data_IF_425370101722
#
_entry.id   IF_425370101722
#
_cell.length_a   1.000
_cell.length_b   1.000
_cell.length_c   1.000
_cell.angle_alpha   90.00
_cell.angle_beta   90.00
_cell.angle_gamma   90.00
#
_symmetry.space_group_name_H-M   'P 1'
#
loop_
_entity.id
_entity.type
_entity.pdbx_description
1 polymer ?
#
# COMPACT_ATOMS: atom_id res chain seq x y z
N UNK A 1 -18.35 11.01 20.29
CA UNK A 1 -16.95 11.21 20.47
C UNK A 1 -15.82 9.36 20.33
N UNK A 2 -16.17 9.30 18.93
CA UNK A 2 -15.66 7.99 18.70
C UNK A 2 -14.11 8.06 19.37
N UNK A 3 -13.91 7.15 20.49
CA UNK A 3 -11.97 7.11 20.55
C UNK A 3 -10.90 6.69 19.70
N UNK A 4 -10.57 7.73 19.70
CA UNK A 4 -9.02 7.86 19.24
C UNK A 4 -8.43 6.91 19.19
N UNK A 5 -8.33 5.60 18.58
CA UNK A 5 -7.52 4.11 18.84
C UNK A 5 -6.09 4.52 17.97
N UNK A 6 -5.31 4.94 18.77
CA UNK A 6 -3.55 4.86 18.51
C UNK A 6 -3.60 2.97 18.32
N UNK A 7 -3.39 2.42 17.16
CA UNK A 7 -3.09 1.19 17.15
C UNK A 7 -0.96 1.23 17.06
N UNK A 8 -0.27 -0.04 17.29
CA UNK A 8 0.59 -0.30 17.79
C UNK A 8 0.78 -1.07 16.80
N UNK A 9 1.96 -1.77 16.98
CA UNK A 9 2.51 -2.81 15.59
C UNK A 9 2.24 -4.53 16.41
N UNK A 10 2.40 -4.59 18.01
CA UNK A 10 1.31 -5.72 18.53
C UNK A 10 0.05 -5.81 17.94
N UNK A 11 -0.95 -4.57 17.94
CA UNK A 11 -2.33 -4.48 17.62
C UNK A 11 -2.42 -5.01 16.48
N UNK A 12 -1.44 -4.93 15.42
CA UNK A 12 -1.79 -5.49 13.85
C UNK A 12 -1.18 -7.43 13.94
N UNK A 13 -0.68 -8.09 15.27
CA UNK A 13 0.00 -9.74 15.02
C UNK A 13 -1.05 -10.21 14.75
N UNK A 14 -1.00 -11.33 13.68
CA UNK A 14 -1.76 -12.14 13.21
C UNK A 14 -2.57 -11.68 11.78
N UNK A 15 -2.26 -10.27 11.29
CA UNK A 15 -3.20 -9.74 10.57
C UNK A 15 -2.27 -10.73 8.71
N UNK A 16 -0.98 -11.39 9.05
CA UNK A 16 -0.93 -12.33 8.29
C UNK A 16 -1.01 -13.42 8.25
N UNK A 17 -1.65 -14.43 7.85
CA UNK A 17 -1.67 -15.93 8.34
C UNK A 17 -0.41 -16.78 7.55
N UNK A 18 0.49 -17.83 8.57
CA UNK A 18 1.12 -18.21 8.38
C UNK A 18 0.89 -19.06 6.69
N UNK A 19 1.86 -19.54 6.07
CA UNK A 19 1.61 -20.60 4.87
C UNK A 19 1.53 -21.87 4.95
N UNK A 20 0.34 -22.73 4.85
CA UNK A 20 0.12 -24.26 5.30
C UNK A 20 1.26 -24.93 4.17
N UNK A 21 0.67 -26.24 4.44
CA UNK A 21 1.77 -27.36 3.59
C UNK A 21 0.95 -27.04 2.19
N UNK A 22 -0.14 -27.04 2.26
CA UNK A 22 -1.20 -27.00 1.30
C UNK A 22 -1.27 -25.73 0.03
N UNK A 23 -0.93 -24.81 0.60
CA UNK A 23 -0.73 -23.25 0.29
C UNK A 23 0.14 -23.26 -1.13
N UNK A 24 -0.35 -22.26 -2.31
CA UNK A 24 0.22 -22.36 -4.03
C UNK A 24 0.57 -21.03 -3.85
N UNK A 25 1.30 -20.32 -4.85
CA UNK A 25 1.27 -19.12 -5.18
C UNK A 25 0.06 -18.35 -5.24
N UNK A 26 -1.02 -19.00 -5.80
CA UNK A 26 -2.18 -18.16 -6.09
C UNK A 26 -3.19 -18.32 -5.06
N UNK A 27 -2.88 -19.66 -4.13
CA UNK A 27 -3.60 -19.56 -2.84
C UNK A 27 -3.04 -18.59 -1.90
N UNK A 28 -1.70 -18.11 -1.45
CA UNK A 28 -1.23 -17.02 -0.46
C UNK A 28 -1.42 -15.78 -1.40
N UNK A 29 -2.01 -15.79 -2.76
CA UNK A 29 -2.76 -14.25 -3.29
C UNK A 29 -1.84 -13.66 -4.36
N UNK A 30 -2.12 -13.15 -4.67
CA UNK A 30 -1.43 -12.32 -6.19
C UNK A 30 -1.95 -11.24 -6.54
N UNK A 31 -0.70 -10.21 -6.00
CA UNK A 31 -0.51 -8.77 -6.30
C UNK A 31 -0.78 -8.43 -7.66
N UNK A 32 -1.54 -7.37 -8.29
CA UNK A 32 -1.35 -6.89 -9.34
C UNK A 32 -0.75 -5.47 -9.44
N UNK A 33 0.44 -5.08 -9.76
CA UNK A 33 0.81 -3.82 -9.73
C UNK A 33 0.61 -2.62 -11.08
N UNK A 34 -0.31 -1.72 -11.18
CA UNK A 34 -0.24 -1.04 -12.68
C UNK A 34 0.47 0.22 -12.15
N UNK A 35 1.89 0.41 -12.36
CA UNK A 35 2.59 1.39 -11.59
C UNK A 35 3.73 1.51 -12.21
N UNK A 36 4.89 2.60 -12.26
CA UNK A 36 5.98 2.95 -12.92
C UNK A 36 5.40 3.47 -14.32
N UNK A 37 6.18 4.20 -14.96
CA UNK A 37 6.68 4.63 -16.42
C UNK A 37 8.34 4.56 -17.07
N UNK A 38 8.41 5.18 -17.82
CA UNK A 38 9.45 5.13 -18.78
C UNK A 38 10.20 6.50 -18.17
N UNK A 39 9.28 7.43 -17.56
CA UNK A 39 10.07 8.90 -16.70
C UNK A 39 10.67 8.43 -15.35
N UNK A 40 9.69 7.47 -14.68
CA UNK A 40 9.46 6.92 -12.87
C UNK A 40 10.14 5.13 -13.22
N UNK A 41 11.18 4.79 -13.76
CA UNK A 41 10.52 3.39 -13.86
C UNK A 41 11.02 2.48 -12.40
N UNK A 42 11.56 3.77 -11.81
CA UNK A 42 12.05 2.63 -10.03
C UNK A 42 11.24 2.44 -9.67
N UNK A 43 9.76 3.07 -9.46
CA UNK A 43 8.46 2.90 -8.89
C UNK A 43 8.03 1.35 -9.16
N UNK A 44 8.21 0.80 -10.35
CA UNK A 44 7.59 -0.17 -10.38
C UNK A 44 8.60 -1.50 -9.79
N UNK A 45 10.13 -1.18 -9.81
CA UNK A 45 10.77 -1.94 -8.88
C UNK A 45 10.85 -1.67 -7.46
N UNK A 46 10.67 -0.98 -6.79
CA UNK A 46 10.34 -0.83 -5.16
C UNK A 46 8.93 -1.56 -4.69
N UNK A 47 7.54 -1.05 -5.78
CA UNK A 47 6.39 -1.67 -5.53
C UNK A 47 6.45 -2.69 -5.41
N UNK A 48 7.28 -3.73 -6.28
CA UNK A 48 7.30 -5.23 -6.54
C UNK A 48 7.96 -5.09 -5.75
N UNK A 49 9.52 -4.93 -5.60
CA UNK A 49 10.54 -6.15 -3.84
C UNK A 49 9.21 -5.81 -2.69
N UNK A 50 8.67 -4.49 -2.84
CA UNK A 50 8.08 -4.28 -1.45
C UNK A 50 6.86 -5.86 -0.82
N UNK A 51 6.23 -5.59 -1.98
CA UNK A 51 5.24 -7.14 -2.33
C UNK A 51 5.54 -8.06 -2.30
N UNK A 52 6.98 -8.41 -3.09
CA UNK A 52 7.38 -9.79 -2.41
C UNK A 52 8.17 -10.30 -1.38
N UNK A 53 8.75 -8.76 -0.36
CA UNK A 53 9.04 -8.87 0.56
C UNK A 53 8.11 -9.07 1.28
N UNK A 54 6.82 -9.04 1.63
CA UNK A 54 5.86 -8.71 2.46
C UNK A 54 4.91 -10.03 2.47
N UNK A 55 5.55 -10.80 1.23
CA UNK A 55 5.25 -12.37 1.30
C UNK A 55 4.15 -12.97 0.41
N UNK A 56 3.60 -11.52 -0.12
CA UNK A 56 2.70 -11.95 -1.76
C UNK A 56 3.40 -13.49 -1.64
N UNK A 57 2.21 -13.90 -2.88
CA UNK A 57 2.46 -15.27 -3.62
C UNK A 57 2.96 -15.57 -4.87
N UNK A 58 2.52 -14.35 -5.73
CA UNK A 58 2.96 -13.83 -6.62
C UNK A 58 2.70 -12.57 -6.94
N UNK A 59 3.51 -11.29 -7.68
CA UNK A 59 2.90 -10.27 -7.97
C UNK A 59 3.12 -10.10 -9.88
N UNK A 60 1.68 -9.76 -10.14
CA UNK A 60 1.94 -9.44 -11.71
C UNK A 60 1.90 -7.74 -11.74
N UNK A 61 2.87 -7.49 -12.69
CA UNK A 61 3.31 -6.08 -12.74
C UNK A 61 3.15 -5.99 -14.21
N UNK A 62 1.82 -4.79 -14.51
CA UNK A 62 1.51 -4.37 -15.72
C UNK A 62 2.38 -2.72 -15.49
N UNK A 63 3.52 -2.63 -16.93
CA UNK A 63 4.02 -1.21 -16.74
C UNK A 63 4.79 -1.41 -17.82
N UNK A 64 5.57 -0.62 -19.24
CA UNK A 64 6.20 -0.02 -19.85
C UNK A 64 7.57 -0.82 -19.85
N UNK A 65 7.72 -0.71 -20.90
CA UNK A 65 9.19 -2.31 -20.58
C UNK A 65 10.08 -2.03 -20.32
N UNK A 66 10.71 -0.80 -20.20
CA UNK A 66 11.59 0.20 -19.11
C UNK A 66 11.43 -0.25 -17.53
N UNK A 67 10.43 0.00 -17.32
CA UNK A 67 9.83 -0.27 -15.74
C UNK A 67 9.94 -2.11 -15.67
N UNK A 68 9.40 -2.47 -16.31
CA UNK A 68 9.08 -3.84 -15.95
C UNK A 68 10.50 -4.07 -16.28
N UNK A 69 12.11 -4.01 -17.35
CA UNK A 69 12.98 -4.68 -17.40
C UNK A 69 13.75 -4.71 -15.61
N UNK A 70 13.78 -2.62 -15.39
CA UNK A 70 14.23 -2.88 -13.97
C UNK A 70 13.65 -3.69 -13.04
N UNK A 71 12.23 -3.85 -12.83
CA UNK A 71 12.04 -4.82 -11.95
C UNK A 71 12.03 -6.05 -12.12
N UNK A 72 12.14 -7.21 -13.05
CA UNK A 72 12.61 -8.12 -13.08
C UNK A 72 14.44 -8.15 -13.01
N UNK A 73 15.25 -6.92 -13.36
CA UNK A 73 16.54 -7.66 -13.15
C UNK A 73 16.68 -7.05 -11.07
N UNK A 74 15.30 -6.69 -10.62
CA UNK A 74 15.85 -6.57 -9.28
C UNK A 74 15.03 -7.50 -8.36
N UNK A 75 14.36 -8.00 -9.33
CA UNK A 75 12.87 -9.56 -8.69
C UNK A 75 12.47 -10.14 -10.01
N UNK A 76 13.39 -11.26 -10.35
CA UNK A 76 12.80 -11.87 -11.76
C UNK A 76 11.61 -13.15 -11.43
N UNK A 77 11.28 -13.28 -10.03
CA UNK A 77 10.28 -13.42 -10.15
C UNK A 77 9.19 -13.31 -10.22
N UNK A 78 9.14 -11.81 -10.36
CA UNK A 78 8.06 -11.67 -10.75
C UNK A 78 7.28 -11.69 -11.87
N UNK A 79 6.13 -11.66 -12.28
CA UNK A 79 5.73 -11.92 -13.75
C UNK A 79 5.04 -10.37 -14.61
N UNK A 80 6.04 -10.40 -15.76
CA UNK A 80 5.48 -9.12 -16.44
C UNK A 80 3.91 -9.83 -17.38
N UNK A 81 3.11 -10.17 -17.37
CA UNK A 81 1.96 -10.40 -17.91
C UNK A 81 0.43 -10.62 -16.98
N UNK A 82 -0.39 -9.96 -17.95
CA UNK A 82 -1.58 -9.56 -17.14
C UNK A 82 -1.73 -11.46 -16.76
N UNK A 83 -3.39 -11.09 -16.14
CA UNK A 83 -3.86 -12.42 -15.49
C UNK A 83 -4.58 -11.72 -13.79
N UNK A 84 -5.06 -12.99 -13.51
CA UNK A 84 -5.90 -12.90 -12.47
C UNK A 84 -4.58 -12.44 -11.18
N UNK A 85 -5.11 -11.37 -10.84
CA UNK A 85 -5.05 -10.87 -9.04
C UNK A 85 -6.30 -10.39 -8.77
N UNK A 86 -5.21 -10.78 -7.56
CA UNK A 86 -6.18 -10.69 -5.50
C UNK A 86 -6.20 -9.23 -4.81
N UNK A 87 -5.59 -8.40 -5.36
CA UNK A 87 -5.03 -7.03 -5.07
C UNK A 87 -4.71 -5.68 -6.62
N UNK A 88 -5.29 -4.97 -6.18
CA UNK A 88 -4.57 -4.06 -7.23
C UNK A 88 -3.73 -2.62 -6.68
N UNK A 89 -2.51 -2.37 -7.22
CA UNK A 89 -2.01 -1.28 -7.12
C UNK A 89 -1.61 0.00 -8.26
N UNK A 90 -2.23 0.42 -7.96
CA UNK A 90 -2.51 1.92 -9.09
C UNK A 90 -1.92 3.09 -9.07
N UNK A 91 -1.10 4.04 -9.51
CA UNK A 91 -0.80 4.85 -10.18
C UNK A 91 0.94 5.62 -9.22
N UNK A 92 1.05 4.58 -8.32
CA UNK A 92 2.86 5.16 -8.26
C UNK A 92 3.86 4.91 -9.64
N UNK A 93 4.58 6.54 -9.35
CA UNK A 93 5.93 6.29 -10.49
C UNK A 93 4.57 7.00 -11.80
N UNK A 94 3.48 6.88 -11.98
CA UNK A 94 2.77 7.17 -13.56
C UNK A 94 2.93 8.87 -13.31
N UNK A 95 3.10 9.42 -14.50
CA UNK A 95 2.94 10.65 -14.53
C UNK A 95 1.90 11.61 -14.27
N UNK A 96 1.53 13.09 -13.74
CA UNK A 96 -0.01 13.79 -14.49
C UNK A 96 -0.35 13.87 -15.44
N UNK A 97 -1.84 13.05 -15.54
CA UNK A 97 -2.70 13.00 -16.76
C UNK A 97 -2.86 11.90 -17.38
N UNK A 98 -1.63 10.31 -17.01
CA UNK A 98 -1.76 9.03 -17.08
C UNK A 98 -3.49 8.53 -17.23
N UNK A 99 -4.76 9.20 -16.48
CA UNK A 99 -6.01 8.59 -17.02
C UNK A 99 -6.26 7.66 -18.01
N UNK A 100 -5.78 7.93 -19.50
CA UNK A 100 -5.57 7.16 -20.30
C UNK A 100 -5.17 5.52 -20.01
N UNK A 101 -3.62 5.99 -19.86
CA UNK A 101 -2.91 4.88 -19.46
C UNK A 101 -3.56 3.92 -18.24
N UNK A 102 -3.89 4.83 -17.32
CA UNK A 102 -4.32 3.85 -15.69
C UNK A 102 -5.73 3.06 -16.10
N UNK A 103 -6.39 3.54 -17.29
CA UNK A 103 -7.72 2.59 -17.66
C UNK A 103 -7.49 1.56 -18.41
N UNK A 104 -6.36 1.63 -19.26
CA UNK A 104 -6.09 0.60 -19.98
C UNK A 104 -5.32 -0.35 -18.99
N UNK A 105 -4.31 -0.11 -18.27
CA UNK A 105 -3.61 -1.22 -17.28
C UNK A 105 -4.50 -1.40 -16.24
N UNK A 106 -5.87 -0.90 -15.96
CA UNK A 106 -6.54 -2.03 -15.02
C UNK A 106 -7.49 -2.19 -15.56
N UNK A 107 -7.54 -2.42 -16.72
CA UNK A 107 -8.65 -3.01 -17.92
C UNK A 107 -7.79 -4.77 -18.11
N UNK A 108 -6.57 -4.72 -18.19
CA UNK A 108 -5.65 -5.89 -18.20
C UNK A 108 -6.21 -6.79 -17.13
N UNK A 109 -6.39 -6.17 -15.96
CA UNK A 109 -6.29 -6.91 -14.69
C UNK A 109 -7.37 -7.66 -14.78
N UNK A 110 -7.68 -9.15 -14.50
CA UNK A 110 -8.28 -10.23 -14.19
C UNK A 110 -8.75 -9.79 -12.58
N UNK A 111 -8.81 -9.12 -12.05
CA UNK A 111 -9.53 -8.57 -10.55
C UNK A 111 -11.15 -8.33 -10.02
N UNK A 112 -11.33 -9.42 -9.60
CA UNK A 112 -12.51 -9.54 -8.81
C UNK A 112 -13.24 -8.25 -8.06
N UNK A 113 -14.75 -8.12 -8.60
CA UNK A 113 -15.33 -7.12 -7.68
C UNK A 113 -14.99 -6.36 -6.27
N UNK A 114 -14.51 -7.68 -5.62
CA UNK A 114 -14.65 -7.47 -4.08
C UNK A 114 -12.82 -7.57 -3.65
N UNK A 115 -12.47 -7.39 -4.34
CA UNK A 115 -10.85 -7.06 -4.53
C UNK A 115 -10.25 -5.83 -4.10
N UNK A 116 -9.46 -5.23 -3.17
CA UNK A 116 -9.04 -4.11 -2.56
C UNK A 116 -7.79 -3.43 -3.75
N UNK A 117 -8.29 -2.20 -4.02
CA UNK A 117 -7.82 -1.47 -5.03
C UNK A 117 -6.81 -0.19 -4.57
N UNK A 118 -5.70 -0.14 -4.12
CA UNK A 118 -4.76 0.74 -3.68
C UNK A 118 -4.27 1.80 -4.97
N UNK A 119 -4.64 2.83 -4.70
CA UNK A 119 -5.19 4.27 -5.36
C UNK A 119 -3.96 5.06 -4.70
N UNK A 120 -2.78 5.31 -6.19
CA UNK A 120 -1.67 6.10 -5.20
C UNK A 120 -1.31 7.51 -6.45
N UNK A 121 -0.56 8.30 -5.68
CA UNK A 121 -0.10 9.02 -6.68
C UNK A 121 -1.17 10.21 -7.96
N UNK A 122 -0.97 9.72 -9.31
CA UNK A 122 -1.33 10.22 -10.52
C UNK A 122 -2.62 9.42 -10.76
N UNK A 123 -2.78 8.28 -9.91
CA UNK A 123 -4.21 7.61 -10.12
C UNK A 123 -5.40 8.00 -8.98
N UNK A 124 -5.00 9.10 -8.17
CA UNK A 124 -5.46 9.71 -6.94
C UNK A 124 -7.33 9.90 -7.54
N UNK A 125 -6.79 10.72 -8.73
CA UNK A 125 -8.07 11.86 -9.35
C UNK A 125 -8.86 10.78 -10.02
N UNK A 126 -8.69 9.55 -10.71
CA UNK A 126 -9.49 8.68 -11.15
C UNK A 126 -10.34 6.66 -10.05
N UNK A 127 -9.80 7.86 -9.07
CA UNK A 127 -10.41 6.52 -7.62
C UNK A 127 -11.93 6.47 -8.19
N UNK A 128 -13.10 7.79 -8.60
CA UNK A 128 -13.98 7.28 -8.73
C UNK A 128 -14.56 6.67 -10.08
N UNK A 129 -13.70 5.68 -10.96
CA UNK A 129 -13.73 5.11 -12.13
C UNK A 129 -13.36 3.70 -12.18
N UNK A 130 -12.46 4.10 -10.89
CA UNK A 130 -11.85 2.61 -10.52
C UNK A 130 -12.71 1.75 -9.61
N UNK A 131 -13.51 0.50 -9.55
CA UNK A 131 -14.52 0.35 -8.76
C UNK A 131 -14.17 -0.67 -7.57
N UNK A 132 -14.56 -1.17 -7.06
CA UNK A 132 -14.21 -2.16 -5.61
C UNK A 132 -13.97 -1.34 -4.56
N UNK A 133 -13.80 -1.93 -3.05
CA UNK A 133 -13.09 -1.34 -2.16
C UNK A 133 -11.66 -0.71 -2.58
N UNK A 134 -12.06 0.45 -2.08
CA UNK A 134 -10.66 1.54 -2.35
C UNK A 134 -9.87 2.06 -1.13
N UNK A 135 -8.40 1.67 -1.24
CA UNK A 135 -7.66 2.54 -0.51
C UNK A 135 -7.01 3.86 -1.10
N UNK A 136 -7.57 5.19 -0.97
CA UNK A 136 -5.98 6.28 -1.15
C UNK A 136 -5.14 6.27 -0.77
N UNK A 137 -3.96 6.67 -0.87
CA UNK A 137 -2.77 7.24 -0.21
C UNK A 137 -2.11 8.24 -0.13
N UNK A 138 -2.96 9.59 -0.63
CA UNK A 138 -2.46 11.02 -0.73
C UNK A 138 -1.73 11.24 0.20
N UNK A 139 -0.51 12.22 -0.07
CA UNK A 139 -0.08 12.88 1.09
C UNK A 139 -0.40 14.48 1.18
N UNK A 140 -0.01 15.44 1.93
CA UNK A 140 -0.48 16.65 2.38
C UNK A 140 -0.59 17.61 0.75
N UNK A 141 0.10 16.95 0.25
CA UNK A 141 0.32 18.36 -0.88
C UNK A 141 -1.13 17.37 -2.33
N UNK A 142 -1.08 16.33 -2.20
CA UNK A 142 -1.72 15.46 -3.16
C UNK A 142 -3.23 15.86 -3.01
N UNK A 143 -3.50 15.61 -1.27
CA UNK A 143 -4.68 15.96 -0.26
C UNK A 143 -5.10 17.45 -1.43
N UNK A 144 -4.51 18.27 -1.00
CA UNK A 144 -4.45 19.72 -1.00
C UNK A 144 -5.02 19.79 -3.00
N UNK A 145 -4.56 19.12 -3.65
CA UNK A 145 -5.14 19.57 -5.13
C UNK A 145 -5.94 19.07 -5.19
N UNK A 146 -6.55 17.43 -4.64
CA UNK A 146 -7.85 17.03 -4.67
C UNK A 146 -8.70 17.71 -4.29
N UNK A 147 -8.66 18.17 -2.96
CA UNK A 147 -9.37 19.08 -1.79
C UNK A 147 -9.59 20.41 -2.78
N UNK A 148 -9.23 21.11 -3.88
CA UNK A 148 -9.51 22.08 -4.44
C UNK A 148 -9.58 22.00 -5.98
N UNK A 149 -9.52 20.82 -6.59
CA UNK A 149 -10.20 20.41 -7.51
C UNK A 149 -11.52 19.52 -7.25
N UNK A 150 -11.74 18.85 -6.42
CA UNK A 150 -13.45 18.79 -6.06
C UNK A 150 -13.93 19.98 -4.91
N UNK A 151 -13.35 21.17 -4.58
CA UNK A 151 -14.27 22.03 -3.98
C UNK A 151 -14.37 21.12 -2.29
N UNK A 152 -13.90 20.54 -1.64
CA UNK A 152 -14.46 19.98 -0.57
C UNK A 152 -14.43 21.26 0.54
N UNK A 153 -15.39 20.47 1.67
CA UNK A 153 -15.40 21.39 2.81
C UNK A 153 -13.73 20.83 3.58
N UNK A 154 -13.37 21.87 4.43
CA UNK A 154 -12.56 22.23 5.39
C UNK A 154 -11.24 23.11 5.57
N UNK A 155 -10.24 22.91 6.11
CA UNK A 155 -9.29 24.07 5.70
C UNK A 155 -7.76 23.19 6.08
N UNK A 156 -8.10 22.08 5.82
CA UNK A 156 -6.36 21.02 6.40
C UNK A 156 -6.88 20.20 6.09
N UNK A 157 -5.18 19.73 5.64
CA UNK A 157 -5.24 17.99 5.04
C UNK A 157 -6.34 17.21 5.71
N UNK A 158 -6.41 17.38 6.93
CA UNK A 158 -6.76 16.42 7.38
C UNK A 158 -8.53 16.15 7.10
N UNK A 159 -9.04 17.56 7.68
CA UNK A 159 -10.42 18.00 7.21
C UNK A 159 -10.68 17.35 6.07
N UNK A 160 -9.90 17.76 4.55
CA UNK A 160 -9.89 16.94 3.33
C UNK A 160 -9.76 15.95 3.48
N UNK A 161 -9.21 14.56 4.06
CA UNK A 161 -8.97 13.31 3.76
C UNK A 161 -10.05 12.75 4.02
N UNK A 162 -10.58 13.50 5.45
CA UNK A 162 -12.59 13.31 6.19
C UNK A 162 -13.23 13.07 5.56
N UNK A 163 -13.39 14.71 4.58
CA UNK A 163 -14.31 14.74 3.58
C UNK A 163 -14.32 14.14 2.53
N UNK A 164 -12.71 13.47 1.89
CA UNK A 164 -13.14 12.77 0.70
C UNK A 164 -13.49 11.28 0.73
N UNK A 165 -12.89 10.86 2.11
CA UNK A 165 -13.27 9.34 2.48
C UNK A 165 -15.03 9.15 2.66
N UNK A 166 -16.01 10.65 2.98
CA UNK A 166 -17.04 10.25 3.02
C UNK A 166 -17.99 10.28 1.99
N UNK A 167 -17.42 11.14 0.93
CA UNK A 167 -17.55 12.43 -0.70
C UNK A 167 -17.57 10.62 -1.85
N UNK A 168 -16.63 10.14 -1.62
CA UNK A 168 -16.42 9.02 -2.52
C UNK A 168 -16.81 7.86 -1.96
N UNK A 169 -16.81 7.51 -0.73
CA UNK A 169 -17.26 5.83 0.06
C UNK A 169 -15.71 5.20 0.05
N UNK A 170 -14.62 5.74 0.46
CA UNK A 170 -13.32 5.23 -0.16
C UNK A 170 -12.78 5.29 1.79
N UNK A 171 -11.48 4.56 1.61
CA UNK A 171 -10.55 4.56 2.77
C UNK A 171 -9.50 5.52 2.37
N UNK A 172 -9.15 6.53 3.41
CA UNK A 172 -7.91 7.54 2.35
C UNK A 172 -6.76 7.34 4.05
N UNK A 173 -5.60 6.99 3.01
CA UNK A 173 -4.37 7.30 3.73
C UNK A 173 -4.18 8.55 4.05
N UNK A 174 -4.08 9.05 4.37
CA UNK A 174 -3.17 10.73 4.73
C UNK A 174 -1.82 10.39 5.31
N UNK A 175 -0.62 10.44 4.39
CA UNK A 175 0.58 10.33 4.46
C UNK A 175 1.19 11.09 5.16
N UNK A 176 1.64 10.81 6.17
CA UNK A 176 2.63 12.38 6.59
C UNK A 176 3.34 11.62 8.06
N UNK A 177 4.20 12.74 8.38
CA UNK A 177 4.81 12.25 9.81
C UNK A 177 4.08 11.69 10.93
N UNK A 178 2.97 11.70 11.20
CA UNK A 178 2.00 11.29 11.89
C UNK A 178 0.63 10.64 10.89
N UNK A 179 0.74 9.76 10.16
CA UNK A 179 -0.28 9.12 9.40
C UNK A 179 -1.64 9.28 9.96
N UNK A 180 -2.75 9.80 9.26
CA UNK A 180 -4.07 9.24 10.02
C UNK A 180 -5.23 8.37 8.60
N UNK A 181 -5.71 7.44 9.43
CA UNK A 181 -7.25 7.31 8.52
C UNK A 181 -8.27 6.94 8.51
N UNK A 182 -8.57 7.67 7.56
CA UNK A 182 -10.32 8.08 7.36
C UNK A 182 -10.76 6.73 6.96
N UNK A 183 -12.40 6.35 7.09
CA UNK A 183 -13.14 6.05 6.24
C UNK A 183 -14.35 6.88 6.50
N UNK A 184 -15.49 6.49 5.08
CA UNK A 184 -16.60 7.20 5.15
C UNK A 184 -17.32 8.01 6.39
N UNK A 185 -16.92 7.29 7.42
CA UNK A 185 -17.77 7.41 8.88
C UNK A 185 -16.81 8.54 9.54
N UNK A 186 -15.50 8.77 8.99
CA UNK A 186 -14.81 9.45 9.79
C UNK A 186 -13.43 8.66 10.29
N UNK A 187 -12.95 9.93 11.42
CA UNK A 187 -11.60 9.05 11.53
C UNK A 187 -11.48 7.73 12.02
N UNK A 188 -10.76 6.47 11.32
CA UNK A 188 -10.77 5.27 11.67
C UNK A 188 -9.17 5.11 12.83
N UNK A 189 -8.00 5.39 12.34
CA UNK A 189 -7.30 5.61 13.76
C UNK A 189 -6.00 6.70 12.98
N UNK A 190 -5.37 6.86 14.11
CA UNK A 190 -4.60 7.96 14.36
C UNK A 190 -3.00 7.15 14.46
N UNK A 191 -2.02 6.96 13.65
CA UNK A 191 -1.15 6.26 13.97
C UNK A 191 0.39 6.90 14.58
N UNK A 192 1.33 6.58 15.36
CA UNK A 192 1.98 7.08 15.75
C UNK A 192 3.12 7.80 14.93
N UNK A 193 4.08 9.03 15.22
CA UNK A 193 4.90 9.28 14.60
C UNK A 193 5.88 8.49 14.13
N UNK A 194 6.31 8.48 12.47
CA UNK A 194 7.13 7.80 11.75
C UNK A 194 8.23 8.29 12.62
N UNK A 195 9.56 7.91 11.58
CA UNK A 195 10.78 8.68 11.19
C UNK A 195 10.77 9.84 10.27
N UNK A 196 11.59 11.02 10.44
CA UNK A 196 11.55 11.81 9.34
C UNK A 196 12.02 11.49 8.02
N UNK A 197 12.76 10.43 8.37
CA UNK A 197 14.02 10.01 7.07
C UNK A 197 12.63 9.00 6.36
N UNK A 198 11.65 8.90 6.50
CA UNK A 198 10.65 8.34 5.95
C UNK A 198 10.65 9.85 4.42
N UNK A 199 10.64 11.07 4.90
CA UNK A 199 11.12 11.91 3.62
C UNK A 199 11.86 11.87 2.87
N UNK A 200 11.86 10.68 2.03
CA UNK A 200 12.88 10.17 0.93
C UNK A 200 11.91 9.49 -0.26
N UNK A 201 12.28 10.07 -1.53
CA UNK A 201 11.51 9.43 -2.73
C UNK A 201 11.74 7.97 -2.85
N UNK A 202 10.44 7.60 -2.94
CA UNK A 202 10.54 6.45 -3.05
C UNK A 202 9.94 5.35 -2.02
N UNK A 203 9.80 6.02 -1.09
CA UNK A 203 9.30 5.24 0.17
C UNK A 203 7.38 5.35 0.12
N UNK A 204 7.42 6.16 -0.53
CA UNK A 204 5.65 5.91 -0.96
C UNK A 204 5.25 4.50 -2.01
N UNK A 205 6.12 4.52 -3.33
CA UNK A 205 6.26 3.33 -3.80
C UNK A 205 6.51 2.27 -2.88
N UNK A 206 6.42 1.84 -1.76
CA UNK A 206 7.26 0.70 -1.17
C UNK A 206 6.09 0.27 -0.37
N UNK A 207 5.23 1.61 0.38
CA UNK A 207 4.33 1.83 1.16
C UNK A 207 2.86 1.01 -0.06
N UNK A 208 3.31 1.48 -0.92
CA UNK A 208 1.79 1.15 -2.06
C UNK A 208 2.01 -0.35 -2.76
N UNK A 209 3.32 -1.19 -2.62
CA UNK A 209 3.50 -2.35 -2.93
C UNK A 209 3.10 -3.31 -1.49
N UNK A 210 3.39 -2.62 -0.46
CA UNK A 210 3.21 -3.52 0.88
C UNK A 210 1.62 -3.55 1.45
N UNK A 211 0.68 -2.56 0.62
CA UNK A 211 -0.62 -2.51 0.52
C UNK A 211 -0.96 -3.84 0.06
N UNK A 212 -0.74 -3.40 -1.18
CA UNK A 212 -0.95 -4.59 -2.16
C UNK A 212 -0.67 -5.68 -2.02
N UNK A 213 0.40 -5.70 -1.34
CA UNK A 213 0.72 -7.51 -0.72
C UNK A 213 -0.49 -7.95 0.61
N UNK A 214 -0.41 -6.58 1.58
CA UNK A 214 -1.79 -6.81 2.39
C UNK A 214 -3.22 -7.37 1.76
N UNK A 215 -3.26 -6.36 1.18
CA UNK A 215 -4.69 -6.64 0.72
C UNK A 215 -4.71 -7.92 -0.06
N UNK A 216 -3.80 -8.73 -0.59
CA UNK A 216 -3.48 -10.04 -1.51
C UNK A 216 -3.92 -10.93 -0.51
N UNK A 217 -2.99 -10.99 0.54
CA UNK A 217 -2.96 -11.74 1.68
C UNK A 217 -3.88 -11.98 2.53
N UNK A 218 -4.87 -11.06 2.96
CA UNK A 218 -5.45 -11.30 3.90
C UNK A 218 -7.11 -12.23 3.37
N UNK A 219 -7.26 -12.33 1.88
CA UNK A 219 -8.16 -12.96 0.74
C UNK A 219 -9.52 -12.90 2.21
N UNK A 220 -10.08 -11.51 2.27
CA UNK A 220 -11.19 -11.38 2.67
C UNK A 220 -12.36 -11.94 1.47
N UNK A 221 -13.33 -12.36 2.27
CA UNK A 221 -14.62 -12.68 0.84
C UNK A 221 -15.21 -11.49 0.51
N UNK A 222 -15.39 -10.28 1.51
CA UNK A 222 -15.90 -8.89 1.44
C UNK A 222 -14.79 -8.28 2.38
N UNK A 223 -14.68 -7.11 1.88
CA UNK A 223 -14.08 -5.81 2.40
C UNK A 223 -15.07 -4.64 3.03
N UNK A 224 -14.98 -4.87 4.15
CA UNK A 224 -15.88 -3.88 4.85
C UNK A 224 -14.90 -2.15 4.90
N UNK A 225 -15.32 -1.38 5.11
CA UNK A 225 -14.39 -0.35 5.27
C UNK A 225 -13.56 -0.38 6.68
N UNK A 226 -13.64 -1.37 7.70
CA UNK A 226 -12.95 -1.00 8.80
C UNK A 226 -11.61 -2.21 8.62
N UNK A 227 -12.27 -3.68 7.34
CA UNK A 227 -11.26 -3.96 7.22
C UNK A 227 -10.02 -3.36 6.12
N UNK A 228 -10.52 -2.57 5.49
CA UNK A 228 -9.44 -2.05 4.43
C UNK A 228 -8.81 -0.89 5.48
N UNK A 229 -9.70 -0.15 6.34
CA UNK A 229 -8.99 0.77 7.34
C UNK A 229 -7.58 0.30 8.15
N UNK A 230 -7.88 -1.05 8.69
CA UNK A 230 -7.30 -1.79 9.50
C UNK A 230 -5.91 -2.38 8.84
N UNK A 231 -6.12 -3.00 7.73
CA UNK A 231 -5.20 -3.03 6.87
C UNK A 231 -4.34 -2.14 6.11
N UNK A 232 -4.87 -0.78 6.17
CA UNK A 232 -4.16 0.59 6.12
C UNK A 232 -3.56 0.87 7.16
N UNK A 233 -3.91 0.76 8.24
CA UNK A 233 -2.91 0.98 9.44
C UNK A 233 -2.12 -0.19 9.77
N UNK A 234 -2.52 -1.20 9.70
CA UNK A 234 -0.91 -2.45 9.65
C UNK A 234 0.11 -2.28 8.38
N UNK A 235 0.10 -1.50 6.99
CA UNK A 235 0.99 -1.44 6.43
C UNK A 235 1.47 -0.30 6.99
N UNK A 236 1.00 0.75 6.87
CA UNK A 236 1.64 1.99 7.67
C UNK A 236 2.41 1.82 8.90
N UNK A 237 2.05 1.19 10.09
CA UNK A 237 2.92 0.49 11.00
C UNK A 237 4.43 -0.64 10.46
N UNK A 238 3.83 -1.36 9.83
CA UNK A 238 5.27 -2.43 9.51
C UNK A 238 6.05 -0.94 8.64
N UNK A 239 5.16 -0.48 7.58
CA UNK A 239 6.46 0.60 6.90
C UNK A 239 6.97 1.44 7.91
N UNK A 240 6.49 2.46 8.90
CA UNK A 240 7.25 2.62 10.08
C UNK A 240 8.10 2.00 10.95
N UNK A 241 8.76 0.87 11.14
CA UNK A 241 8.21 -0.27 11.69
C UNK A 241 10.02 -0.38 11.14
N UNK A 242 9.81 -0.83 9.89
CA UNK A 242 10.77 -0.77 8.90
C UNK A 242 11.70 0.27 9.05
N UNK A 243 11.22 1.13 8.49
CA UNK A 243 12.25 2.28 8.32
C UNK A 243 12.67 3.02 9.80
N UNK A 244 12.64 2.92 11.06
CA UNK A 244 12.84 2.77 12.27
C UNK A 244 13.99 2.06 12.74
N UNK A 245 13.60 0.43 11.98
CA UNK A 245 14.80 -0.29 12.13
C UNK A 245 16.21 0.09 11.73
N UNK A 246 16.20 0.33 10.28
CA UNK A 246 17.40 1.49 9.53
C UNK A 246 17.90 1.56 9.94
N UNK A 247 17.07 3.40 10.28
CA UNK A 247 17.39 4.42 10.72
C UNK A 247 17.98 4.57 12.12
N UNK A 248 18.07 3.58 12.90
CA UNK A 248 18.65 3.01 14.45
C UNK A 248 19.92 2.64 14.29
N UNK A 249 19.99 1.18 12.78
CA UNK A 249 21.46 0.74 12.64
C UNK A 249 22.46 1.44 11.87
N UNK A 250 22.03 2.47 11.57
CA UNK A 250 23.21 3.99 10.78
C UNK A 250 24.00 4.17 11.63
N UNK A 251 24.30 3.93 12.75
CA UNK A 251 25.28 3.96 13.44
C UNK A 251 25.50 5.11 14.43
N UNK A 252 26.55 5.47 14.89
CA UNK A 252 27.05 6.36 15.79
C UNK A 252 25.50 7.04 17.10
N UNK A 253 24.45 6.29 17.72
CA UNK A 253 23.78 6.30 18.34
C UNK A 253 22.64 7.62 18.01
N UNK A 254 22.98 8.29 16.61
CA UNK A 254 21.55 8.63 15.86
C UNK A 254 20.69 7.97 15.02
N UNK A 255 19.69 8.53 14.56
CA UNK A 255 18.92 8.25 13.64
C UNK A 255 19.39 8.24 12.14
N UNK A 256 19.57 7.74 11.32
CA UNK A 256 20.42 8.25 10.21
C UNK A 256 19.64 7.37 8.66
N UNK A 257 19.69 8.03 7.32
CA UNK A 257 19.04 8.04 6.26
C UNK A 257 18.22 6.72 6.21
N UNK A 258 17.09 6.73 5.41
CA UNK A 258 16.52 5.32 5.31
C UNK A 258 16.36 5.49 3.02
N UNK A 259 16.66 4.50 2.74
CA UNK A 259 16.88 4.36 1.52
C UNK A 259 15.45 3.85 1.02
N UNK A 260 15.05 3.94 0.19
CA UNK A 260 13.39 3.38 -0.63
C UNK A 260 13.66 2.00 -0.37
N UNK A 261 15.16 1.51 -1.39
CA UNK A 261 15.17 -0.30 -1.78
C UNK A 261 15.78 -0.87 -0.78
N UNK A 262 16.21 -0.49 0.49
CA UNK A 262 16.41 -0.72 2.02
C UNK A 262 15.51 -0.88 2.51
N UNK A 263 14.44 -0.25 2.76
CA UNK A 263 12.97 -0.12 3.41
C UNK A 263 12.09 -1.31 2.94
N UNK A 264 11.96 -1.77 1.69
CA UNK A 264 11.74 -2.72 1.02
C UNK A 264 11.75 -4.30 1.36
N UNK A 265 13.86 -4.07 1.51
CA UNK A 265 13.90 -5.11 2.06
C UNK A 265 13.77 -5.62 3.52
N UNK A 266 13.71 -4.67 4.35
CA UNK A 266 12.91 -4.38 5.96
C UNK A 266 12.07 -4.73 6.29
N UNK A 267 11.23 -4.82 4.84
CA UNK A 267 9.88 -5.23 5.16
C UNK A 267 9.67 -7.34 5.69
N UNK A 268 10.61 -7.71 5.35
CA UNK A 268 10.52 -9.60 5.22
C UNK A 268 10.61 -9.70 6.92
N UNK A 269 11.63 -8.67 7.71
CA UNK A 269 11.90 -9.59 9.32
C UNK A 269 10.75 -8.78 10.14
N UNK A 270 10.31 -7.79 9.67
CA UNK A 270 9.06 -6.95 10.63
C UNK A 270 8.25 -7.75 10.03
N UNK A 271 7.59 -8.09 8.66
CA UNK A 271 6.43 -9.13 8.25
C UNK A 271 6.61 -10.13 9.44
N UNK A 272 7.45 -10.77 9.24
CA UNK A 272 8.03 -12.24 10.03
C UNK A 272 7.28 -12.24 11.48
N UNK A 273 7.37 -11.28 12.10
CA UNK A 273 7.60 -11.19 13.72
C UNK A 273 5.81 -10.56 14.12
N UNK A 274 4.87 -10.54 12.39
CA UNK A 274 3.30 -10.05 12.72
C UNK A 274 2.58 -11.06 12.45
N UNK A 275 3.07 -12.56 11.65
CA UNK A 275 2.94 -14.12 11.23
C UNK A 275 2.05 -14.23 12.39
N UNK A 276 1.35 -14.33 12.27
CA UNK A 276 0.50 -15.30 13.73
C UNK A 276 0.65 -16.92 13.67
N UNK A 277 1.29 -17.32 14.75
CA UNK A 277 1.18 -19.11 14.87
C UNK A 277 -0.14 -19.65 15.00
N UNK A 278 -0.01 -20.42 13.90
CA UNK A 278 -1.18 -21.17 13.29
C UNK A 278 -1.44 -21.87 14.77
N UNK A 279 -2.61 -22.34 14.69
CA UNK A 279 -3.06 -23.04 15.92
C UNK A 279 -2.63 -24.47 16.13
N UNK A 280 -1.50 -24.48 16.80
CA UNK A 280 -0.66 -26.01 16.90
C UNK A 280 -1.75 -26.70 18.00
N UNK A 281 -2.99 -26.58 17.75
CA UNK A 281 -3.85 -27.52 18.58
C UNK A 281 -4.75 -28.53 17.44
N UNK A 282 -3.86 -30.06 17.73
CA UNK A 282 -5.29 -30.93 17.10
C UNK A 282 -3.44 -31.95 16.45
N UNK A 283 -3.25 -32.43 17.62
CA UNK A 283 -2.91 -33.59 17.44
C UNK A 283 -3.18 -34.55 19.09
#
# INVERSE_FOLDING_TARGET
MAGLFELTLDDVTGIIQAPQPEDDKYSRGVVGLAVGSDDYPGAAALAAEAAMRAGAGMVRLIAPTRAAELALHTRPEIVAVPGRIDSLVVGSGMPEGSSADITARVALCELGDHAPRIIDAAALGDAPHIGGPRILTPHAGEMTRLAQALHLPGADPSAWAEALAAHWGVVVVLKGHRPEIFHPEGLAYRLPAGTAWLATAGTGDVLAGLLGALGALRRLPQWSFDDLAFTAAAAVLVHQEAASRLSRHSGAGQPGPVLALELARELSPVVASLVGQGDEDDS
#
